data_IF_051452217899
#
_entry.id   IF_051452217899
#
_cell.length_a   1.000
_cell.length_b   1.000
_cell.length_c   1.000
_cell.angle_alpha   90.00
_cell.angle_beta   90.00
_cell.angle_gamma   90.00
#
_symmetry.space_group_name_H-M   'P 1'
#
loop_
_entity.id
_entity.type
_entity.pdbx_description
1 polymer ?
#
# COMPACT_ATOMS: atom_id res chain seq x y z
N UNK A 1 25.73 -5.32 11.15
CA UNK A 1 24.70 -6.03 11.64
C UNK A 1 24.11 -6.08 10.32
N UNK A 2 23.69 -7.49 9.60
CA UNK A 2 23.09 -7.62 8.62
C UNK A 2 21.58 -6.74 8.49
N UNK A 3 21.34 -6.73 10.12
CA UNK A 3 19.45 -5.99 9.74
C UNK A 3 19.53 -4.59 9.52
N UNK A 4 20.64 -3.83 9.56
CA UNK A 4 20.91 -2.55 9.33
C UNK A 4 21.23 -2.13 7.97
N UNK A 5 21.37 -3.23 7.15
CA UNK A 5 21.93 -3.74 5.71
C UNK A 5 20.46 -4.09 4.88
N UNK A 6 20.10 -4.92 5.49
CA UNK A 6 18.83 -5.34 4.76
C UNK A 6 17.48 -4.89 5.00
N UNK A 7 17.14 -4.70 5.95
CA UNK A 7 15.54 -4.15 6.39
C UNK A 7 15.41 -2.71 5.44
N UNK A 8 15.86 -1.37 5.28
CA UNK A 8 15.91 -0.46 4.12
C UNK A 8 16.00 -0.84 3.13
N UNK A 9 16.73 -2.13 2.36
CA UNK A 9 16.31 -2.74 1.04
C UNK A 9 15.63 -3.17 1.22
N UNK A 10 14.95 -4.26 1.57
CA UNK A 10 13.14 -4.84 2.00
C UNK A 10 12.33 -3.95 1.99
N UNK A 11 12.18 -3.00 2.79
CA UNK A 11 11.49 -1.92 2.92
C UNK A 11 11.37 -0.98 1.53
N UNK A 12 12.56 -0.50 0.48
CA UNK A 12 12.77 0.10 -0.51
C UNK A 12 11.66 -0.38 -1.39
N UNK A 13 12.28 -1.75 -1.57
CA UNK A 13 11.40 -2.60 -2.45
C UNK A 13 10.09 -3.07 -2.28
N UNK A 14 9.62 -3.16 -1.31
CA UNK A 14 8.27 -3.19 -0.10
C UNK A 14 7.88 -2.57 -0.50
N UNK A 15 8.77 -0.36 -0.48
CA UNK A 15 7.58 0.42 -0.89
C UNK A 15 7.68 1.39 -1.78
N UNK A 16 8.67 1.46 -2.83
CA UNK A 16 8.57 1.73 -3.73
C UNK A 16 7.71 1.30 -5.11
N UNK A 17 6.90 -0.08 -5.28
CA UNK A 17 6.72 -0.97 -6.19
C UNK A 17 5.71 -1.60 -5.59
N UNK A 18 5.33 -1.68 -4.55
CA UNK A 18 3.59 -2.11 -4.49
C UNK A 18 2.62 -1.81 -4.41
N UNK A 19 2.39 -0.12 -4.42
CA UNK A 19 0.90 0.06 -5.02
C UNK A 19 0.82 -0.35 -6.62
N UNK A 20 2.28 -0.54 -6.88
CA UNK A 20 1.48 -0.93 -8.70
C UNK A 20 1.22 -2.37 -8.35
N UNK A 21 1.93 -3.53 -8.13
CA UNK A 21 1.79 -4.99 -7.90
C UNK A 21 0.68 -5.12 -7.07
N UNK A 22 0.61 -5.08 -6.03
CA UNK A 22 -0.33 -5.10 -5.07
C UNK A 22 -1.74 -4.87 -4.69
N UNK A 23 -2.02 -4.11 -5.99
CA UNK A 23 -3.37 -3.90 -6.57
C UNK A 23 -3.91 -5.24 -7.84
N UNK A 24 -2.76 -5.53 -7.84
CA UNK A 24 -3.37 -6.67 -8.91
C UNK A 24 -2.83 -8.21 -8.56
N UNK A 25 -2.95 -8.07 -6.95
CA UNK A 25 -2.02 -9.36 -6.33
C UNK A 25 -2.87 -10.11 -5.94
N UNK A 26 -3.12 -11.43 -6.33
CA UNK A 26 -3.78 -12.32 -5.58
C UNK A 26 -3.49 -13.00 -4.34
N UNK A 27 -4.65 -13.14 -3.06
CA UNK A 27 -4.57 -13.66 -1.79
C UNK A 27 -3.60 -14.63 -1.87
N UNK A 28 -3.14 -15.45 -2.92
CA UNK A 28 -2.32 -16.49 -3.07
C UNK A 28 -1.18 -15.84 -3.26
N UNK A 29 -1.22 -14.85 -3.64
CA UNK A 29 0.45 -14.14 -4.43
C UNK A 29 0.72 -13.47 -2.77
N UNK A 30 -0.23 -12.34 -1.77
CA UNK A 30 -0.07 -12.38 -0.97
C UNK A 30 0.71 -13.47 0.45
N UNK A 31 -0.10 -14.25 0.38
CA UNK A 31 0.70 -15.44 1.32
C UNK A 31 1.76 -15.82 0.92
N UNK A 32 2.40 -15.83 -0.78
CA UNK A 32 3.52 -16.30 -0.88
C UNK A 32 4.40 -15.59 -0.48
N UNK A 33 4.06 -13.90 -0.72
CA UNK A 33 4.93 -12.93 -0.19
C UNK A 33 5.62 -12.38 1.58
N UNK A 34 4.05 -13.07 2.12
CA UNK A 34 4.43 -12.99 3.49
C UNK A 34 5.19 -14.15 4.00
N UNK A 35 5.25 -15.50 3.51
CA UNK A 35 6.48 -16.26 3.28
C UNK A 35 7.63 -15.61 3.59
N UNK A 36 8.21 -14.88 1.67
CA UNK A 36 9.24 -14.57 2.05
C UNK A 36 9.61 -13.72 3.31
N UNK A 37 8.60 -12.88 3.23
CA UNK A 37 9.29 -12.07 4.71
C UNK A 37 9.49 -12.27 5.94
N UNK A 38 8.56 -13.56 6.32
CA UNK A 38 8.47 -14.83 7.10
C UNK A 38 10.38 -15.51 7.46
N UNK A 39 10.66 -15.87 6.20
CA UNK A 39 12.02 -16.13 6.24
C UNK A 39 13.19 -15.40 6.25
N UNK A 40 12.73 -14.08 5.89
CA UNK A 40 13.75 -13.05 5.57
C UNK A 40 13.69 -12.16 7.20
N UNK A 41 12.66 -12.39 7.96
CA UNK A 41 13.35 -12.26 9.41
C UNK A 41 13.90 -13.50 10.37
N UNK A 42 13.58 -14.75 9.85
CA UNK A 42 14.46 -15.87 10.17
C UNK A 42 15.50 -15.65 9.85
N UNK A 43 16.34 -14.99 8.79
CA UNK A 43 17.52 -15.10 8.83
C UNK A 43 18.23 -13.63 8.95
N UNK A 44 17.44 -12.87 9.43
CA UNK A 44 17.59 -11.60 10.35
C UNK A 44 17.78 -11.92 11.35
N UNK A 45 16.64 -12.20 12.07
CA UNK A 45 16.75 -12.36 13.59
C UNK A 45 15.81 -11.67 13.84
N UNK A 46 14.83 -10.61 13.23
CA UNK A 46 14.51 -9.46 14.04
C UNK A 46 13.14 -9.11 12.82
N UNK A 47 12.01 -8.85 13.57
CA UNK A 47 10.73 -9.10 12.87
C UNK A 47 10.69 -7.56 11.93
N UNK A 48 10.02 -7.89 10.74
CA UNK A 48 9.71 -7.19 9.94
C UNK A 48 8.61 -6.52 9.80
N UNK A 49 8.25 -5.87 8.69
CA UNK A 49 6.62 -5.01 9.00
C UNK A 49 5.74 -6.03 7.86
N UNK A 50 4.59 -6.07 8.03
CA UNK A 50 3.63 -6.83 7.00
C UNK A 50 3.36 -6.19 6.29
N UNK A 51 3.18 -7.53 4.98
CA UNK A 51 2.96 -6.91 3.91
C UNK A 51 1.87 -5.41 3.62
N UNK A 52 1.03 -5.74 4.35
CA UNK A 52 -0.48 -4.75 4.60
C UNK A 52 -0.51 -3.62 4.89
N UNK A 53 0.48 -2.80 5.76
CA UNK A 53 1.21 -2.22 6.34
C UNK A 53 1.45 -0.93 5.43
N UNK A 54 2.19 -1.15 4.48
CA UNK A 54 3.26 -0.37 4.00
C UNK A 54 1.88 0.21 2.84
N UNK A 55 1.50 -1.26 2.43
CA UNK A 55 0.50 -0.98 1.41
C UNK A 55 -0.47 0.19 1.58
N UNK A 56 -1.21 -0.10 2.87
CA UNK A 56 -2.12 0.88 3.40
C UNK A 56 -1.68 2.29 3.45
N UNK A 57 -0.60 2.57 4.35
CA UNK A 57 0.00 3.81 4.24
C UNK A 57 0.53 4.65 3.44
N UNK A 58 1.18 3.91 2.32
CA UNK A 58 1.07 4.21 1.23
C UNK A 58 0.11 4.68 0.05
N UNK A 59 -1.27 3.99 -0.40
CA UNK A 59 -2.57 3.95 -0.78
C UNK A 59 -2.76 5.37 -0.37
N UNK A 60 -3.28 5.37 1.52
CA UNK A 60 -3.41 6.29 1.88
C UNK A 60 -2.80 7.96 1.98
N UNK A 61 -1.23 7.84 1.73
CA UNK A 61 -0.66 8.89 1.54
C UNK A 61 -1.03 9.54 -0.39
N UNK A 62 -1.09 8.93 -0.97
CA UNK A 62 -1.39 8.61 -2.50
C UNK A 62 -2.64 9.33 -2.08
N UNK A 63 -3.93 8.90 -1.46
CA UNK A 63 -5.39 9.36 -2.35
C UNK A 63 -5.29 10.71 -1.43
N UNK A 64 -4.13 11.02 -0.56
CA UNK A 64 -4.62 12.13 -0.06
C UNK A 64 -3.68 13.35 -0.71
N UNK A 65 -2.72 12.97 -1.03
CA UNK A 65 -1.69 13.92 -2.08
C UNK A 65 -3.02 13.96 -3.37
N UNK A 66 -3.84 13.36 -3.76
CA UNK A 66 -4.62 13.34 -4.91
C UNK A 66 -5.61 14.39 -4.67
N UNK A 67 -6.41 14.00 -3.58
CA UNK A 67 -7.82 14.63 -3.08
C UNK A 67 -7.08 16.79 -2.96
N UNK A 68 -5.41 16.65 -2.29
CA UNK A 68 -4.97 17.84 -1.91
C UNK A 68 -4.42 18.76 -3.35
N UNK A 69 -4.68 18.14 -4.24
CA UNK A 69 -4.33 19.09 -5.29
C UNK A 69 -5.59 19.14 -6.42
N UNK A 70 -6.34 19.90 -6.48
CA UNK A 70 -7.63 20.36 -6.98
C UNK A 70 -7.29 20.43 -9.11
N UNK A 71 -5.70 20.12 -9.48
CA UNK A 71 -5.54 20.04 -10.70
C UNK A 71 -5.49 18.68 -11.31
N UNK A 72 -5.42 17.48 -10.35
CA UNK A 72 -5.14 16.13 -10.63
C UNK A 72 -6.26 16.00 -11.02
N UNK A 73 -6.11 14.33 -12.13
CA UNK A 73 -7.50 14.12 -12.80
C UNK A 73 -8.05 12.98 -12.29
N UNK A 74 -7.15 12.54 -11.22
CA UNK A 74 -8.07 11.71 -10.00
C UNK A 74 -8.80 12.25 -9.24
N UNK A 75 -8.46 13.87 -8.55
CA UNK A 75 -9.42 14.63 -7.69
C UNK A 75 -10.84 13.70 -7.24
N UNK A 76 -11.35 14.06 -8.20
CA UNK A 76 -12.78 13.70 -8.37
C UNK A 76 -13.19 12.61 -8.11
N UNK A 77 -12.25 11.45 -8.00
CA UNK A 77 -12.55 9.73 -7.96
C UNK A 77 -12.13 9.63 -5.96
N UNK A 78 -11.47 11.10 -5.16
CA UNK A 78 -11.18 10.69 -3.95
C UNK A 78 -12.40 11.82 -3.16
N UNK A 79 -13.01 11.03 -2.33
CA UNK A 79 -13.62 12.03 -1.02
C UNK A 79 -13.22 12.02 0.15
N UNK A 80 -13.11 12.86 0.78
CA UNK A 80 -13.11 12.42 2.58
C UNK A 80 -14.12 12.01 3.11
N UNK A 81 -14.39 10.92 4.02
CA UNK A 81 -14.81 10.40 4.49
C UNK A 81 -15.55 11.50 6.09
N UNK A 82 -16.55 11.26 6.14
CA UNK A 82 -17.12 12.58 7.39
C UNK A 82 -15.85 12.14 8.72
N UNK A 83 -15.63 11.06 9.17
CA UNK A 83 -14.56 10.69 9.54
C UNK A 83 -12.95 11.20 9.71
N UNK A 84 -12.88 12.09 8.89
CA UNK A 84 -11.60 12.91 8.12
C UNK A 84 -10.30 11.88 8.14
N UNK A 85 -10.40 10.54 8.75
CA UNK A 85 -9.48 9.43 8.85
C UNK A 85 -9.34 9.05 7.39
N UNK A 86 -10.42 8.62 6.80
CA UNK A 86 -9.83 7.70 5.67
C UNK A 86 -10.90 8.97 4.44
N UNK A 87 -10.24 8.23 3.28
CA UNK A 87 -10.74 8.41 1.64
C UNK A 87 -11.53 7.38 0.86
N UNK A 88 -12.33 7.73 0.44
CA UNK A 88 -13.17 6.53 0.03
C UNK A 88 -13.32 7.24 -1.84
N UNK A 89 -12.90 6.10 -2.34
CA UNK A 89 -13.47 5.72 -3.53
C UNK A 89 -14.59 6.38 -3.92
N UNK A 90 -15.00 7.21 -5.19
CA UNK A 90 -16.62 7.45 -5.47
C UNK A 90 -16.76 6.30 -6.75
N UNK A 91 -17.38 5.59 -6.56
CA UNK A 91 -17.95 4.60 -7.24
C UNK A 91 -19.10 5.96 -7.70
N UNK A 92 -18.79 6.23 -9.47
CA UNK A 92 -20.40 6.34 -9.72
C UNK A 92 -20.69 5.26 -10.72
N UNK A 93 -21.49 4.47 -9.80
CA UNK A 93 -22.77 3.70 -10.78
C UNK A 93 -22.92 4.66 -11.91
N UNK A 94 -22.55 4.75 -12.66
CA UNK A 94 -23.81 5.11 -13.65
C UNK A 94 -24.33 3.98 -14.34
N UNK A 95 -25.66 4.12 -13.36
CA UNK A 95 -27.41 3.48 -13.50
C UNK A 95 -27.20 3.90 -14.90
N UNK A 96 -27.05 3.07 -16.17
CA UNK A 96 -27.60 3.30 -17.47
C UNK A 96 -28.74 2.17 -17.42
N UNK A 97 -29.80 2.49 -17.40
CA UNK A 97 -30.60 1.53 -17.58
C UNK A 97 -30.63 1.20 -18.92
#
# INVERSE_FOLDING_TARGET
>A
MLVNFYTPIIESILTSSITVWFAAATTRDETKLQRVIHSAEKVIGCSLPSLQDPYVSRTRRRAARIAADPSHPGDKLFQPLPSGQSWALVHHYTAHC
#
